data_IF_273438191099
#
_entry.id   IF_273438191099
#
_cell.length_a   1.000
_cell.length_b   1.000
_cell.length_c   1.000
_cell.angle_alpha   90.00
_cell.angle_beta   90.00
_cell.angle_gamma   90.00
#
_symmetry.space_group_name_H-M   'P 1'
#
loop_
_entity.id
_entity.type
_entity.pdbx_description
1 polymer ?
#
# COMPACT_ATOMS: atom_id res chain seq x y z
N UNK A 1 -23.26 -14.56 -32.58
CA UNK A 1 -22.89 -13.24 -32.43
C UNK A 1 -21.84 -12.42 -32.11
N UNK A 2 -20.62 -12.36 -32.91
CA UNK A 2 -19.06 -12.16 -32.72
C UNK A 2 -19.04 -10.53 -31.82
N UNK A 3 -19.14 -10.41 -30.73
CA UNK A 3 -18.84 -8.72 -29.86
C UNK A 3 -17.73 -8.66 -30.44
N UNK A 4 -17.19 -7.94 -31.15
CA UNK A 4 -15.96 -7.32 -31.31
C UNK A 4 -15.89 -5.89 -31.04
N UNK A 5 -15.49 -6.39 -29.24
CA UNK A 5 -15.08 -5.47 -28.87
C UNK A 5 -13.36 -4.93 -29.72
N UNK A 6 -13.40 -4.03 -29.77
CA UNK A 6 -12.35 -3.48 -30.81
C UNK A 6 -11.17 -2.87 -29.24
N UNK A 7 -10.51 -3.72 -29.20
CA UNK A 7 -9.10 -3.19 -28.44
C UNK A 7 -8.24 -2.31 -28.50
N UNK A 8 -8.24 -0.80 -27.96
CA UNK A 8 -8.13 0.12 -28.44
C UNK A 8 -6.36 0.00 -28.44
N UNK A 9 -5.65 -0.59 -27.60
CA UNK A 9 -3.95 -0.98 -27.70
C UNK A 9 -4.10 -2.62 -27.40
N UNK A 10 -3.10 -3.16 -28.32
CA UNK A 10 -2.90 -4.84 -27.91
C UNK A 10 -1.67 -5.26 -26.84
N UNK A 11 -0.82 -3.60 -26.74
CA UNK A 11 0.03 -3.81 -25.38
C UNK A 11 -0.86 -4.14 -24.17
N UNK A 12 -2.27 -3.49 -23.88
CA UNK A 12 -3.03 -3.76 -22.70
C UNK A 12 -3.74 -5.00 -22.35
N UNK A 13 -4.32 -5.22 -23.90
CA UNK A 13 -4.97 -6.47 -23.44
C UNK A 13 -4.60 -7.92 -23.69
N UNK A 14 -2.99 -8.19 -24.01
CA UNK A 14 -2.13 -8.95 -23.98
C UNK A 14 -2.27 -9.34 -22.35
N UNK A 15 -2.80 -10.73 -22.40
CA UNK A 15 -2.99 -11.09 -21.52
C UNK A 15 -4.48 -11.13 -20.48
N UNK A 16 -5.29 -10.24 -21.39
CA UNK A 16 -6.51 -10.09 -20.50
C UNK A 16 -7.47 -11.52 -20.81
N UNK A 17 -7.28 -12.40 -21.93
CA UNK A 17 -7.98 -14.07 -22.03
C UNK A 17 -7.43 -14.89 -21.39
N UNK A 18 -6.44 -14.72 -20.34
CA UNK A 18 -6.15 -15.78 -19.26
C UNK A 18 -6.64 -15.85 -18.22
N UNK A 19 -7.42 -16.85 -17.63
CA UNK A 19 -8.21 -17.34 -16.52
C UNK A 19 -7.48 -17.25 -15.48
N UNK A 20 -6.97 -16.08 -14.78
CA UNK A 20 -6.17 -15.81 -13.61
C UNK A 20 -7.03 -15.42 -12.20
N UNK A 21 -7.55 -15.05 -11.27
CA UNK A 21 -7.68 -14.91 -10.10
C UNK A 21 -7.72 -13.38 -10.03
N UNK A 22 -6.79 -12.55 -10.49
CA UNK A 22 -6.98 -11.28 -11.22
C UNK A 22 -7.77 -10.59 -12.18
N UNK A 23 -8.00 -11.41 -13.15
CA UNK A 23 -8.94 -11.20 -14.36
C UNK A 23 -10.10 -11.49 -13.72
N UNK A 24 -10.45 -12.91 -13.41
CA UNK A 24 -11.87 -12.69 -12.98
C UNK A 24 -12.03 -11.74 -11.78
N UNK A 25 -11.67 -11.51 -10.75
CA UNK A 25 -11.56 -10.71 -10.07
C UNK A 25 -11.41 -8.76 -10.99
N UNK A 26 -11.31 -8.49 -11.90
CA UNK A 26 -11.45 -7.77 -12.69
C UNK A 26 -12.90 -7.94 -13.51
N UNK A 27 -13.06 -8.21 -13.84
CA UNK A 27 -14.33 -8.90 -14.25
C UNK A 27 -15.08 -8.63 -13.61
N UNK A 28 -15.43 -9.25 -12.13
CA UNK A 28 -16.36 -9.03 -11.22
C UNK A 28 -16.26 -7.81 -10.20
N UNK A 29 -15.32 -6.73 -10.76
CA UNK A 29 -14.98 -5.43 -9.92
C UNK A 29 -16.00 -4.98 -11.27
N UNK A 30 -16.14 -4.87 -12.50
CA UNK A 30 -16.55 -4.10 -13.22
C UNK A 30 -18.50 -4.60 -13.32
N UNK A 31 -18.35 -5.54 -13.11
CA UNK A 31 -20.08 -6.05 -12.63
C UNK A 31 -20.32 -5.29 -11.71
N UNK A 32 -19.74 -5.40 -10.09
CA UNK A 32 -20.27 -5.07 -8.54
C UNK A 32 -19.01 -4.72 -7.85
N UNK A 33 -18.60 -3.11 -8.18
CA UNK A 33 -16.95 -2.58 -7.53
C UNK A 33 -17.36 -2.79 -6.19
N UNK A 34 -18.31 -2.55 -5.41
CA UNK A 34 -18.65 -2.18 -4.04
C UNK A 34 -18.54 -3.46 -3.38
N UNK A 35 -18.45 -4.67 -3.64
CA UNK A 35 -18.22 -5.74 -3.15
C UNK A 35 -16.40 -5.94 -2.77
N UNK A 36 -15.62 -5.38 -3.14
CA UNK A 36 -14.42 -5.18 -3.15
C UNK A 36 -14.07 -4.21 -2.76
N UNK A 37 -14.55 -2.84 -2.36
CA UNK A 37 -14.41 -1.69 -1.34
C UNK A 37 -14.34 -2.13 -0.08
N UNK A 38 -13.31 -1.75 0.80
CA UNK A 38 -12.65 -1.88 1.87
C UNK A 38 -13.04 -1.20 2.76
N UNK A 39 -13.19 -1.15 3.87
CA UNK A 39 -13.26 -0.26 5.03
C UNK A 39 -12.02 0.22 5.82
N UNK A 40 -11.25 1.68 6.16
CA UNK A 40 -10.23 1.08 6.57
C UNK A 40 -9.50 0.60 7.23
N UNK A 41 -10.36 0.05 8.66
CA UNK A 41 -9.79 -1.15 8.86
C UNK A 41 -9.56 -1.96 8.61
N UNK A 42 -10.62 -2.98 7.60
CA UNK A 42 -10.22 -3.72 6.70
C UNK A 42 -9.00 -3.20 5.57
N UNK A 43 -8.52 -2.62 5.33
CA UNK A 43 -7.39 -2.14 4.54
C UNK A 43 -6.39 -2.43 5.86
N UNK A 44 -6.03 -2.10 6.63
CA UNK A 44 -5.49 -2.09 7.44
C UNK A 44 -4.96 -3.37 7.99
N UNK A 45 -6.16 -4.43 8.79
CA UNK A 45 -6.01 -5.65 8.28
C UNK A 45 -5.00 -6.40 7.35
N UNK A 46 -6.08 -6.00 6.02
CA UNK A 46 -5.45 -6.79 4.74
C UNK A 46 -3.79 -6.00 4.65
N UNK A 47 -3.38 -5.33 5.20
CA UNK A 47 -1.74 -5.07 5.47
C UNK A 47 -0.68 -5.34 6.36
N UNK A 48 -1.48 -6.91 6.98
CA UNK A 48 -1.30 -7.69 8.17
C UNK A 48 -1.07 -6.41 9.80
N UNK A 49 -2.40 -5.27 9.53
CA UNK A 49 -2.63 -5.30 10.84
C UNK A 49 -1.67 -4.62 11.75
N UNK A 50 -1.78 -4.82 12.94
CA UNK A 50 -0.82 -4.60 14.15
C UNK A 50 0.37 -5.13 14.15
N UNK A 51 0.67 -6.38 13.13
CA UNK A 51 1.47 -7.34 12.93
C UNK A 51 2.78 -6.35 12.49
N UNK A 52 2.01 -6.17 11.12
CA UNK A 52 3.00 -5.18 9.92
C UNK A 52 3.65 -3.87 10.69
N UNK A 53 2.74 -2.95 11.84
CA UNK A 53 2.86 -1.92 11.92
C UNK A 53 3.96 -2.46 13.11
N UNK A 54 4.39 -3.26 13.91
CA UNK A 54 4.64 -4.00 15.14
C UNK A 54 6.24 -4.05 14.37
N UNK A 55 6.30 -4.70 13.23
CA UNK A 55 7.28 -4.95 12.66
C UNK A 55 8.17 -3.41 11.91
N UNK A 56 7.20 -2.76 11.59
CA UNK A 56 8.15 -1.46 10.82
C UNK A 56 7.97 -0.57 11.98
N UNK A 57 7.47 -0.49 12.81
CA UNK A 57 8.22 0.07 13.98
C UNK A 57 9.58 -0.48 15.12
N UNK A 58 9.33 -1.69 15.04
CA UNK A 58 10.10 -2.59 15.42
C UNK A 58 11.66 -2.32 14.38
N UNK A 59 11.26 -1.98 12.99
CA UNK A 59 12.71 -2.25 12.16
C UNK A 59 13.37 -0.52 12.16
N UNK A 60 11.97 0.25 12.32
CA UNK A 60 12.19 1.65 12.77
C UNK A 60 13.28 2.06 13.61
N UNK A 61 13.29 1.24 14.31
CA UNK A 61 13.55 0.93 16.02
C UNK A 61 14.98 0.76 16.36
N UNK A 62 15.55 -0.51 15.30
CA UNK A 62 16.13 -1.20 15.26
C UNK A 62 17.17 -0.22 14.07
N UNK A 63 16.43 0.37 12.78
CA UNK A 63 17.62 1.38 12.49
C UNK A 63 18.39 2.54 13.49
N UNK A 64 17.11 3.38 14.05
CA UNK A 64 18.00 4.50 15.28
C UNK A 64 19.00 3.64 15.98
N UNK A 65 18.61 2.35 16.61
CA UNK A 65 19.93 1.38 17.64
C UNK A 65 21.36 1.27 16.25
N UNK A 66 21.02 0.83 15.37
CA UNK A 66 22.30 0.85 14.05
C UNK A 66 22.77 2.25 14.21
N UNK A 67 22.41 3.39 14.50
CA UNK A 67 23.10 5.11 14.11
C UNK A 67 23.69 4.61 15.54
N UNK A 68 23.14 4.67 16.87
CA UNK A 68 23.87 4.63 18.16
C UNK A 68 24.63 3.57 18.16
N UNK A 69 24.47 2.79 17.71
CA UNK A 69 25.78 1.39 17.77
C UNK A 69 26.94 1.85 16.84
N UNK A 70 26.81 2.42 15.62
CA UNK A 70 27.68 3.37 15.21
C UNK A 70 28.40 4.23 15.53
N UNK A 71 27.70 5.19 16.18
CA UNK A 71 28.28 6.22 16.73
C UNK A 71 27.59 6.74 17.99
N UNK A 72 28.40 6.27 19.38
CA UNK A 72 28.63 6.77 20.36
C UNK A 72 27.91 8.11 20.96
N UNK A 73 28.34 9.24 20.19
CA UNK A 73 28.37 10.50 19.87
C UNK A 73 27.05 11.05 19.60
N UNK A 74 27.07 10.54 18.43
CA UNK A 74 25.11 10.47 18.22
C UNK A 74 24.42 10.02 19.36
N UNK A 75 24.29 9.25 20.06
CA UNK A 75 23.80 9.03 21.11
C UNK A 75 23.78 10.19 22.17
N UNK A 76 24.72 10.57 22.56
CA UNK A 76 24.87 11.94 23.31
C UNK A 76 24.22 12.87 23.14
N UNK A 77 24.16 13.29 21.71
CA UNK A 77 23.69 14.37 21.46
C UNK A 77 22.61 13.96 21.43
N UNK A 78 21.71 12.85 20.76
CA UNK A 78 20.29 13.02 20.94
C UNK A 78 19.56 13.08 22.11
N UNK A 79 20.72 12.63 22.91
CA UNK A 79 19.94 12.40 24.74
C UNK A 79 20.10 14.08 25.23
N UNK A 80 20.89 15.06 24.92
CA UNK A 80 21.21 15.96 24.94
C UNK A 80 20.33 17.25 23.94
N UNK A 81 19.90 16.85 22.86
CA UNK A 81 19.30 17.87 22.32
C UNK A 81 19.85 18.20 21.12
N UNK A 82 21.49 18.01 20.97
CA UNK A 82 22.26 19.04 20.40
C UNK A 82 22.57 18.12 19.13
N UNK A 83 21.89 17.44 18.49
CA UNK A 83 21.71 17.25 17.32
C UNK A 83 21.96 18.33 15.94
N UNK A 84 22.69 18.25 15.00
CA UNK A 84 22.43 19.52 13.69
C UNK A 84 21.79 18.49 13.19
N UNK A 85 21.51 19.86 12.25
CA UNK A 85 20.81 19.02 11.06
C UNK A 85 20.83 17.43 9.85
N UNK A 86 22.52 17.61 9.70
CA UNK A 86 22.84 17.03 9.42
C UNK A 86 22.37 15.16 10.03
N UNK A 87 22.79 15.36 11.29
CA UNK A 87 22.77 14.15 12.16
C UNK A 87 21.01 13.70 12.19
N UNK A 88 20.33 14.44 12.66
CA UNK A 88 18.68 14.27 12.39
C UNK A 88 18.28 13.55 11.12
N UNK A 89 19.20 13.87 9.78
CA UNK A 89 18.65 13.67 8.65
C UNK A 89 19.66 12.57 8.98
N UNK A 90 20.47 12.07 9.09
CA UNK A 90 21.24 10.77 9.15
C UNK A 90 20.24 9.46 10.29
N UNK A 91 19.70 10.21 11.28
CA UNK A 91 19.10 9.15 12.20
C UNK A 91 17.47 9.29 11.81
N UNK A 92 17.22 10.22 11.36
CA UNK A 92 15.44 10.22 10.59
C UNK A 92 15.79 9.08 9.49
N UNK A 93 16.31 9.24 8.80
CA UNK A 93 16.83 8.48 7.25
C UNK A 93 17.31 7.07 7.43
N UNK A 94 18.04 6.56 8.43
CA UNK A 94 18.09 5.38 9.27
C UNK A 94 16.46 4.53 9.83
N UNK A 95 16.06 5.89 10.68
CA UNK A 95 15.00 4.73 11.25
C UNK A 95 13.62 5.14 9.77
N UNK A 96 13.59 6.07 8.92
CA UNK A 96 12.83 5.65 8.20
C UNK A 96 13.01 4.46 7.05
N UNK A 97 14.56 4.12 6.96
CA UNK A 97 15.04 3.48 6.18
C UNK A 97 14.45 1.51 6.70
N UNK A 98 15.00 1.64 8.09
CA UNK A 98 14.63 0.28 9.02
C UNK A 98 12.75 0.48 8.95
N UNK A 99 11.99 1.17 8.99
CA UNK A 99 10.57 1.31 9.23
C UNK A 99 9.88 0.76 7.83
N UNK A 100 10.29 1.42 6.33
CA UNK A 100 9.91 0.86 4.88
C UNK A 100 10.32 -0.41 4.97
N UNK A 101 11.64 -0.98 5.42
CA UNK A 101 11.92 -2.10 5.40
C UNK A 101 10.99 -3.02 6.34
N UNK A 102 10.90 -2.91 7.16
CA UNK A 102 9.92 -4.07 8.45
C UNK A 102 8.66 -3.49 8.15
N UNK A 103 8.02 -2.35 7.33
CA UNK A 103 6.39 -2.57 6.75
C UNK A 103 6.58 -3.62 5.50
N UNK A 104 7.66 -3.52 4.47
CA UNK A 104 7.41 -4.46 3.27
C UNK A 104 7.80 -5.95 3.66
N UNK A 105 8.45 -6.26 4.85
CA UNK A 105 8.40 -7.46 5.18
C UNK A 105 7.09 -7.75 6.01
N UNK A 106 6.53 -6.64 6.71
CA UNK A 106 5.52 -7.48 7.59
C UNK A 106 4.13 -7.38 5.96
N UNK A 107 3.99 -6.90 5.74
CA UNK A 107 2.99 -6.40 4.51
C UNK A 107 3.31 -8.01 3.22
N UNK A 108 4.27 -8.36 3.05
CA UNK A 108 4.36 -9.90 2.69
C UNK A 108 4.60 -10.81 3.22
N UNK A 109 4.58 -11.03 4.86
CA UNK A 109 4.21 -11.98 5.29
C UNK A 109 3.24 -12.19 6.57
N UNK A 110 2.73 -10.96 6.40
CA UNK A 110 0.95 -10.86 7.25
C UNK A 110 -0.05 -10.35 6.36
N UNK A 111 0.49 -10.09 5.05
CA UNK A 111 -0.62 -9.00 4.42
C UNK A 111 -1.19 -10.20 3.32
N UNK A 112 -2.34 -9.90 3.29
CA UNK A 112 -3.53 -10.38 2.10
C UNK A 112 -3.35 -9.38 0.94
N UNK A 113 -2.46 -9.83 0.27
CA UNK A 113 -2.11 -8.83 -1.42
C UNK A 113 -2.85 -8.91 -2.43
N UNK A 114 -3.78 -10.09 -2.24
CA UNK A 114 -4.76 -9.94 -3.45
C UNK A 114 -5.84 -9.50 -3.26
N UNK A 115 -6.69 -9.08 -1.77
CA UNK A 115 -7.63 -8.47 -1.18
C UNK A 115 -7.10 -6.97 -1.36
N UNK A 116 -6.43 -6.46 -1.46
CA UNK A 116 -5.44 -5.26 -1.20
C UNK A 116 -5.43 -5.01 -2.77
N UNK A 117 -5.06 -5.64 -3.44
CA UNK A 117 -4.98 -5.28 -5.00
C UNK A 117 -6.21 -5.02 -5.76
N UNK A 118 -7.28 -6.14 -5.29
CA UNK A 118 -8.76 -5.78 -5.44
C UNK A 118 -9.60 -4.49 -5.12
N UNK A 119 -8.96 -4.62 -3.75
CA UNK A 119 -9.28 -2.52 -3.47
C UNK A 119 -8.97 -1.63 -3.69
N UNK A 120 -7.70 -1.80 -4.88
CA UNK A 120 -7.33 -0.60 -4.94
C UNK A 120 -7.84 -0.85 -6.75
N UNK A 121 -7.93 -1.84 -7.45
CA UNK A 121 -8.65 -1.99 -8.65
C UNK A 121 -9.82 -0.93 -8.73
N UNK A 122 -10.80 -1.51 -7.60
CA UNK A 122 -11.99 -1.57 -7.62
C UNK A 122 -11.91 -0.37 -7.03
N UNK A 123 -11.44 0.89 -6.03
CA UNK A 123 -11.31 2.15 -6.06
C UNK A 123 -11.11 3.27 -7.14
N UNK A 124 -9.61 2.76 -7.54
CA UNK A 124 -9.59 3.57 -8.91
C UNK A 124 -10.77 3.45 -9.93
N UNK A 125 -11.12 2.34 -10.26
CA UNK A 125 -12.24 2.31 -11.24
C UNK A 125 -13.54 3.35 -11.21
N UNK A 126 -13.88 2.94 -9.89
CA UNK A 126 -14.83 4.10 -9.48
C UNK A 126 -14.72 5.19 -9.64
N UNK A 127 -13.68 5.59 -9.29
CA UNK A 127 -12.98 7.06 -9.22
C UNK A 127 -12.91 7.53 -10.52
N UNK A 128 -12.39 6.68 -11.27
CA UNK A 128 -12.17 7.03 -12.95
C UNK A 128 -13.92 7.34 -13.39
N UNK A 129 -14.60 6.58 -13.38
CA UNK A 129 -16.00 6.42 -13.75
C UNK A 129 -16.27 7.91 -12.99
N UNK A 130 -16.58 8.19 -11.62
CA UNK A 130 -17.05 9.26 -11.04
C UNK A 130 -16.36 10.43 -11.31
N UNK A 131 -15.54 10.45 -12.22
CA UNK A 131 -14.67 11.71 -12.73
C UNK A 131 -15.61 11.76 -14.31
N UNK A 132 -15.48 10.82 -15.25
CA UNK A 132 -15.80 11.22 -16.55
C UNK A 132 -17.21 10.92 -16.83
N UNK A 133 -18.13 9.99 -15.91
CA UNK A 133 -19.32 10.64 -16.21
C UNK A 133 -20.22 10.97 -15.10
N UNK A 134 -19.58 11.64 -14.30
CA UNK A 134 -20.37 12.68 -13.62
C UNK A 134 -21.61 11.99 -12.18
N UNK A 135 -21.65 10.47 -12.25
CA UNK A 135 -22.58 10.46 -11.67
C UNK A 135 -21.82 10.29 -10.14
N UNK A 136 -22.60 9.93 -9.47
CA UNK A 136 -22.27 9.67 -7.92
C UNK A 136 -22.22 8.06 -7.41
N UNK A 137 -21.62 7.25 -7.95
CA UNK A 137 -21.57 5.60 -7.90
C UNK A 137 -20.96 5.11 -6.56
N UNK A 138 -20.55 6.15 -5.56
CA UNK A 138 -20.25 5.43 -4.65
C UNK A 138 -21.37 5.59 -3.44
N UNK A 139 -21.86 4.07 -3.67
CA UNK A 139 -23.13 4.42 -2.46
C UNK A 139 -22.18 4.15 -1.04
N UNK A 140 -21.04 3.73 -0.74
CA UNK A 140 -19.56 3.60 0.24
C UNK A 140 -18.41 4.24 -0.05
N UNK A 141 -18.94 5.95 0.29
CA UNK A 141 -17.24 6.43 0.44
C UNK A 141 -16.46 5.87 1.34
N UNK A 142 -15.25 5.41 1.16
CA UNK A 142 -13.95 4.95 1.65
C UNK A 142 -13.73 5.89 2.64
N UNK A 143 -14.91 6.28 3.88
CA UNK A 143 -14.52 6.78 4.74
C UNK A 143 -13.23 6.81 5.88
N UNK A 144 -12.31 8.25 5.98
CA UNK A 144 -11.16 8.48 6.39
C UNK A 144 -11.13 7.85 7.82
#
# INVERSE_FOLDING_TARGET
>A
MENRFRQIHPFYASHSDSLNESNDAADQIVEAPDRFLLNQSEVFEAQGGYQTLALALFGGAMGMAAVFGSSARMATYFKNGQLNAAEWLCLGGATALGYTGGNFIGVSAFGESQRLHNHWMAYHFVKTQNRYEGYNVLSKAPTY
#
